data_IF_399200829510
#
_entry.id   IF_399200829510
#
_cell.length_a   1.000
_cell.length_b   1.000
_cell.length_c   1.000
_cell.angle_alpha   90.00
_cell.angle_beta   90.00
_cell.angle_gamma   90.00
#
_symmetry.space_group_name_H-M   'P 1'
#
loop_
_entity.id
_entity.type
_entity.pdbx_description
1 polymer ?
#
# COMPACT_ATOMS: atom_id res chain seq x y z
N UNK A 1 -8.78 5.62 -5.94
CA UNK A 1 -8.50 6.57 -6.37
C UNK A 1 -8.31 7.39 -5.04
N UNK A 2 -8.15 8.66 -5.65
CA UNK A 2 -7.50 9.70 -4.43
C UNK A 2 -8.23 10.94 -4.95
N UNK A 3 -9.11 11.67 -3.97
CA UNK A 3 -10.04 12.85 -3.69
C UNK A 3 -9.22 13.68 -3.02
N UNK A 4 -9.78 14.83 -3.59
CA UNK A 4 -9.31 16.29 -2.52
C UNK A 4 -9.91 16.59 -2.31
N UNK A 5 -10.03 17.53 -1.24
CA UNK A 5 -10.81 18.89 -0.60
C UNK A 5 -11.29 19.92 -1.86
N UNK A 6 -10.58 19.99 -2.67
CA UNK A 6 -10.99 20.82 -3.77
C UNK A 6 -11.29 20.55 -5.24
N UNK A 7 -11.71 18.90 -4.72
CA UNK A 7 -12.60 18.28 -6.35
C UNK A 7 -11.20 17.85 -6.73
N UNK A 8 -9.99 17.86 -6.84
CA UNK A 8 -9.24 17.09 -7.66
C UNK A 8 -8.93 15.58 -7.39
N UNK A 9 -9.02 14.77 -8.63
CA UNK A 9 -9.16 13.01 -8.61
C UNK A 9 -8.37 12.89 -9.39
N UNK A 10 -7.24 11.67 -8.71
CA UNK A 10 -6.10 11.17 -9.29
C UNK A 10 -6.34 9.54 -8.67
N UNK A 11 -5.59 8.67 -9.21
CA UNK A 11 -5.57 7.23 -9.01
C UNK A 11 -4.19 6.58 -9.19
N UNK A 12 -3.94 5.67 -8.46
CA UNK A 12 -2.65 4.62 -9.30
C UNK A 12 -3.20 3.11 -9.61
N UNK A 13 -3.31 2.97 -10.61
CA UNK A 13 -3.20 1.39 -11.08
C UNK A 13 -2.34 0.70 -10.26
N UNK A 14 -2.70 -0.62 -10.06
CA UNK A 14 -1.64 -1.70 -9.44
C UNK A 14 -0.81 -2.23 -10.35
N UNK A 15 0.02 -2.19 -9.90
CA UNK A 15 1.60 -2.68 -11.23
C UNK A 15 1.52 -4.10 -11.23
N UNK A 16 1.53 -4.61 -9.93
CA UNK A 16 1.91 -6.23 -9.38
C UNK A 16 0.49 -7.19 -9.40
N UNK A 17 0.01 -7.48 -10.59
CA UNK A 17 -0.86 -8.30 -10.68
C UNK A 17 -0.40 -9.97 -9.87
N UNK A 18 -1.29 -10.10 -8.50
CA UNK A 18 -1.31 -11.67 -8.19
C UNK A 18 -1.41 -12.67 -8.98
N UNK A 19 -1.04 -13.91 -8.85
CA UNK A 19 -1.43 -14.92 -9.79
C UNK A 19 -3.15 -15.00 -9.60
N UNK A 20 -3.44 -14.43 -8.61
CA UNK A 20 -5.43 -14.80 -8.82
C UNK A 20 -6.06 -13.96 -9.97
N UNK A 21 -5.34 -12.75 -10.17
CA UNK A 21 -5.80 -11.57 -10.34
C UNK A 21 -5.18 -11.30 -12.48
N UNK A 22 -3.99 -12.51 -12.46
CA UNK A 22 -3.72 -12.39 -13.68
C UNK A 22 -4.66 -14.20 -14.36
N UNK A 23 -4.57 -14.79 -13.63
CA UNK A 23 -5.78 -16.15 -14.10
C UNK A 23 -7.28 -15.85 -14.03
N UNK A 24 -7.71 -14.77 -13.64
CA UNK A 24 -8.92 -14.35 -13.83
C UNK A 24 -9.30 -13.53 -15.28
N UNK A 25 -8.32 -12.44 -14.90
CA UNK A 25 -8.25 -11.42 -16.42
C UNK A 25 -8.97 -10.20 -15.80
N UNK A 26 -9.52 -10.01 -14.84
CA UNK A 26 -10.39 -9.05 -14.34
C UNK A 26 -10.04 -7.37 -14.19
N UNK A 27 -8.86 -7.70 -14.24
CA UNK A 27 -8.06 -6.40 -14.19
C UNK A 27 -6.39 -6.96 -14.82
N UNK A 28 -6.39 -5.25 -15.54
CA UNK A 28 -4.98 -4.84 -16.16
C UNK A 28 -4.28 -4.54 -15.30
N UNK A 29 -3.22 -4.81 -15.27
CA UNK A 29 -1.78 -3.91 -14.08
C UNK A 29 -1.50 -2.11 -15.15
N UNK A 30 -1.17 -1.68 -14.50
CA UNK A 30 -0.97 0.07 -14.69
C UNK A 30 0.51 -0.50 -14.81
N UNK A 31 1.33 0.91 -16.10
CA UNK A 31 2.48 0.59 -16.37
C UNK A 31 2.73 2.06 -16.21
N UNK A 32 2.23 2.91 -15.16
CA UNK A 32 2.92 4.44 -14.64
C UNK A 32 2.67 4.25 -13.38
N UNK A 33 3.78 4.79 -12.55
CA UNK A 33 4.42 5.30 -11.05
C UNK A 33 3.58 6.65 -10.80
N UNK A 34 3.00 6.95 -9.82
CA UNK A 34 2.32 8.40 -9.36
C UNK A 34 2.66 8.71 -8.14
N UNK A 35 2.91 9.97 -7.82
CA UNK A 35 3.17 10.71 -6.79
C UNK A 35 2.03 12.08 -6.57
N UNK A 36 2.07 12.44 -5.55
CA UNK A 36 0.52 13.04 -5.15
C UNK A 36 1.08 13.87 -4.35
N UNK A 37 0.66 15.32 -4.26
CA UNK A 37 0.42 16.68 -3.27
C UNK A 37 -0.58 16.55 -2.24
N UNK A 38 -0.56 16.02 -1.08
CA UNK A 38 -1.33 16.15 -0.18
C UNK A 38 -0.96 17.38 0.73
N UNK A 39 -1.46 18.23 0.60
CA UNK A 39 -1.31 19.74 1.76
C UNK A 39 0.51 19.58 1.74
N UNK A 40 1.09 19.60 0.78
CA UNK A 40 3.14 19.94 1.17
C UNK A 40 3.52 18.53 1.56
N UNK A 41 2.36 17.32 1.52
CA UNK A 41 3.26 16.24 1.80
C UNK A 41 3.31 15.31 0.57
N UNK A 42 4.01 14.64 0.46
CA UNK A 42 4.35 13.61 -1.18
C UNK A 42 3.75 12.46 -0.57
N UNK A 43 2.35 12.27 -1.69
CA UNK A 43 2.16 10.63 -0.88
C UNK A 43 2.39 10.15 -2.22
N UNK A 44 2.20 8.60 -2.06
CA UNK A 44 2.39 7.47 -3.08
C UNK A 44 1.46 6.38 -2.66
N UNK A 45 1.52 5.55 -3.55
CA UNK A 45 0.43 4.50 -3.41
C UNK A 45 0.89 3.31 -3.99
N UNK A 46 1.03 1.68 -3.36
CA UNK A 46 1.04 0.64 -3.43
C UNK A 46 0.15 -0.59 -3.23
N UNK A 47 -0.24 -0.58 -4.34
CA UNK A 47 -1.94 -1.08 -3.74
C UNK A 47 -1.33 -2.79 -3.51
N UNK A 48 -1.45 -3.11 -2.65
CA UNK A 48 -1.68 -4.63 -1.95
C UNK A 48 -0.09 -5.72 -2.34
N UNK A 49 0.07 -6.39 -2.99
CA UNK A 49 1.18 -6.65 -4.13
C UNK A 49 2.14 -6.25 -4.17
N UNK A 50 1.86 -5.10 -5.13
CA UNK A 50 2.82 -3.87 -5.25
C UNK A 50 4.02 -3.31 -3.66
N UNK A 51 3.46 -3.67 -2.38
CA UNK A 51 3.99 -3.54 -1.52
C UNK A 51 5.91 -4.60 -1.38
N UNK A 52 4.82 -5.77 -1.88
CA UNK A 52 6.59 -6.74 -1.80
C UNK A 52 7.61 -7.25 -2.89
N UNK A 53 7.67 -5.64 -3.67
CA UNK A 53 8.25 -5.57 -4.30
C UNK A 53 9.11 -3.99 -4.33
N UNK A 54 10.40 -3.87 -3.81
CA UNK A 54 10.71 -2.67 -3.53
C UNK A 54 10.78 -1.31 -4.23
N UNK A 55 11.48 -2.31 -5.78
CA UNK A 55 11.74 -1.28 -6.81
C UNK A 55 10.84 -0.21 -7.08
N UNK A 56 9.77 -0.13 -7.29
CA UNK A 56 8.25 0.64 -7.72
C UNK A 56 8.00 1.75 -6.44
N UNK A 57 8.33 1.35 -5.33
CA UNK A 57 8.06 2.40 -4.54
C UNK A 57 9.30 3.31 -4.17
N UNK A 58 11.00 2.40 -4.38
CA UNK A 58 11.80 2.88 -4.55
C UNK A 58 11.70 4.63 -5.61
N UNK A 59 11.12 3.92 -6.75
CA UNK A 59 10.99 4.80 -7.94
C UNK A 59 10.11 5.71 -7.15
N UNK A 60 8.91 5.87 -6.90
CA UNK A 60 7.97 7.10 -6.16
C UNK A 60 8.73 7.53 -4.61
N UNK A 61 9.94 6.78 -3.81
CA UNK A 61 10.95 7.85 -3.25
C UNK A 61 11.49 8.85 -3.81
N UNK A 62 12.27 8.31 -4.90
CA UNK A 62 13.15 8.85 -5.67
C UNK A 62 12.41 10.48 -7.03
N UNK A 63 11.52 9.88 -6.69
CA UNK A 63 10.34 11.10 -7.37
C UNK A 63 9.39 11.98 -6.05
N UNK A 64 10.05 11.27 -5.37
CA UNK A 64 9.61 12.93 -4.02
C UNK A 64 9.02 12.49 -2.85
N UNK A 65 8.11 11.31 -2.78
CA UNK A 65 7.10 10.95 -2.22
C UNK A 65 7.70 10.31 -0.57
N UNK A 66 7.34 10.86 -0.05
CA UNK A 66 7.80 10.53 2.01
C UNK A 66 6.80 10.42 2.23
N UNK A 67 5.35 9.84 2.15
CA UNK A 67 4.30 9.18 2.65
C UNK A 67 4.02 7.82 1.32
N UNK A 68 3.60 6.72 2.07
CA UNK A 68 3.14 5.39 1.22
C UNK A 68 1.53 5.09 1.59
N UNK A 69 1.28 4.88 0.92
CA UNK A 69 -0.40 4.48 1.24
C UNK A 69 -0.34 3.05 0.76
N UNK A 70 -0.51 1.49 1.60
CA UNK A 70 -0.64 0.70 1.24
C UNK A 70 -2.01 0.30 1.29
N UNK A 71 -2.94 0.26 0.62
CA UNK A 71 -4.48 -0.30 0.15
C UNK A 71 -3.91 -2.40 -0.03
N UNK A 72 -5.16 -2.91 0.85
CA UNK A 72 -4.70 -4.31 0.56
C UNK A 72 -5.86 -5.36 1.01
N UNK A 73 -6.44 -6.83 0.42
CA UNK A 73 -7.33 -7.21 0.72
C UNK A 73 -6.74 -8.18 0.61
N UNK A 74 -6.92 -8.95 1.57
CA UNK A 74 -5.84 -10.59 1.73
C UNK A 74 -7.14 -11.25 2.64
N UNK A 75 -7.61 -12.83 2.46
CA UNK A 75 -7.92 -13.11 2.55
C UNK A 75 -7.18 -14.48 3.77
N UNK A 76 -6.27 -14.54 3.71
CA UNK A 76 -5.36 -15.18 4.88
C UNK A 76 -4.50 -14.83 5.49
N UNK A 77 -4.10 -15.11 6.85
CA UNK A 77 -3.18 -14.79 7.59
C UNK A 77 -1.46 -14.10 7.38
N UNK A 78 -1.26 -15.38 6.04
CA UNK A 78 0.13 -15.35 5.26
C UNK A 78 0.09 -14.10 4.52
N UNK A 79 -1.01 -13.92 3.60
CA UNK A 79 -1.44 -12.87 2.80
C UNK A 79 -1.31 -11.22 3.71
N UNK A 80 -1.93 -11.33 4.49
CA UNK A 80 -1.33 -10.32 5.57
C UNK A 80 -0.44 -9.68 6.08
N UNK A 81 0.19 -10.88 6.45
CA UNK A 81 1.75 -10.92 6.87
C UNK A 81 2.33 -10.40 5.68
N UNK A 82 2.23 -10.74 4.73
CA UNK A 82 3.39 -10.45 3.60
C UNK A 82 3.36 -8.74 2.92
N UNK A 83 1.71 -8.51 3.46
CA UNK A 83 1.79 -7.06 3.21
C UNK A 83 2.23 -6.28 4.42
N UNK A 84 1.90 -6.55 5.86
CA UNK A 84 2.85 -5.75 7.14
C UNK A 84 4.19 -5.89 7.08
N UNK A 85 4.97 -7.12 6.84
CA UNK A 85 6.41 -6.94 6.42
C UNK A 85 6.39 -6.43 4.98
N UNK A 86 6.23 -6.34 4.09
CA UNK A 86 6.20 -5.43 3.27
C UNK A 86 5.78 -3.74 3.59
N UNK A 87 5.60 -3.52 3.77
CA UNK A 87 5.37 -1.80 4.44
C UNK A 87 6.19 -1.32 5.37
N UNK A 88 6.87 -2.21 6.69
CA UNK A 88 7.70 -2.67 7.30
C UNK A 88 9.31 -1.88 6.88
N UNK A 89 9.61 -3.07 5.75
CA UNK A 89 10.86 -3.20 4.60
C UNK A 89 10.21 -1.89 4.07
N UNK A 90 9.86 -1.00 3.44
CA UNK A 90 9.26 -0.21 2.71
C UNK A 90 9.70 1.45 3.18
N UNK A 91 9.19 1.10 4.93
CA UNK A 91 9.38 2.25 5.77
C UNK A 91 11.19 1.71 6.50
N UNK A 92 11.53 0.92 6.36
CA UNK A 92 12.92 1.05 6.58
C UNK A 92 13.37 1.59 5.40
N UNK A 93 13.36 0.71 4.13
CA UNK A 93 14.70 1.23 3.36
C UNK A 93 14.85 2.61 2.28
N UNK A 94 13.43 3.35 2.50
CA UNK A 94 12.96 4.45 1.93
C UNK A 94 13.28 5.32 2.88
N UNK A 95 13.02 4.84 3.88
CA UNK A 95 13.15 6.21 5.45
C UNK A 95 11.88 7.07 5.29
N UNK A 96 10.39 6.32 5.16
CA UNK A 96 9.13 6.88 4.77
C UNK A 96 8.00 6.60 5.41
N UNK A 97 7.04 7.96 5.53
CA UNK A 97 5.92 6.82 6.46
C UNK A 97 4.87 6.09 5.45
N UNK A 98 4.69 4.63 6.38
CA UNK A 98 3.69 3.92 5.91
C UNK A 98 2.53 3.78 6.64
N UNK A 99 1.28 4.05 5.54
CA UNK A 99 -0.40 3.77 6.03
C UNK A 99 -0.69 2.53 5.14
N UNK A 100 -0.35 1.15 6.32
CA UNK A 100 -1.42 0.19 5.90
C UNK A 100 -2.76 0.82 6.31
N UNK A 101 -3.72 0.27 4.65
CA UNK A 101 -4.94 0.13 5.09
C UNK A 101 -5.55 -1.66 5.03
N UNK A 102 -6.15 -1.69 4.83
CA UNK A 102 -6.63 -3.11 5.36
C UNK A 102 -8.59 -3.39 4.77
N UNK A 103 -8.55 -4.30 4.73
CA UNK A 103 -10.20 -4.80 4.35
C UNK A 103 -9.87 -5.84 5.75
N UNK A 104 -10.99 -5.53 6.34
CA UNK A 104 -11.12 -7.06 7.29
C UNK A 104 -12.76 -7.37 7.34
N UNK A 105 -13.02 -8.64 8.02
CA UNK A 105 -14.08 -9.36 8.05
C UNK A 105 -14.76 -10.16 7.06
N UNK A 106 -16.10 -10.21 7.27
CA UNK A 106 -16.75 -11.14 6.52
C UNK A 106 -17.69 -10.33 5.03
N UNK A 107 -17.37 -11.00 3.58
CA UNK A 107 -17.91 -10.48 2.84
C UNK A 107 -18.90 -11.32 2.30
N UNK A 108 -19.56 -12.53 2.40
CA UNK A 108 -19.96 -13.19 2.07
C UNK A 108 -20.66 -13.06 0.33
N UNK A 109 -20.97 -12.03 -0.03
CA UNK A 109 -21.39 -11.94 -1.15
C UNK A 109 -20.71 -11.07 -2.05
N UNK A 110 -19.20 -11.34 -1.83
CA UNK A 110 -18.27 -10.83 -2.83
C UNK A 110 -17.50 -12.10 -3.33
N UNK A 111 -17.63 -11.99 -4.72
CA UNK A 111 -17.26 -13.37 -5.40
C UNK A 111 -15.54 -13.46 -5.58
N UNK A 112 -15.10 -12.04 -5.10
CA UNK A 112 -13.71 -12.75 -5.20
C UNK A 112 -13.01 -12.68 -4.35
N UNK A 113 -13.65 -12.21 -2.94
CA UNK A 113 -13.30 -12.32 -1.43
C UNK A 113 -14.28 -12.27 -0.49
N UNK A 114 -14.76 -12.96 -0.07
CA UNK A 114 -15.92 -13.78 1.00
C UNK A 114 -15.15 -13.15 2.63
N UNK A 115 -13.67 -13.42 2.94
CA UNK A 115 -13.33 -13.42 4.04
C UNK A 115 -11.77 -12.11 3.76
N UNK A 116 -11.97 -11.34 4.74
CA UNK A 116 -11.05 -10.33 4.46
C UNK A 116 -10.17 -10.68 5.72
N UNK A 117 -8.85 -10.57 5.88
CA UNK A 117 -7.81 -10.31 7.08
C UNK A 117 -6.55 -9.49 7.44
N UNK A 118 -6.36 -9.00 7.77
CA UNK A 118 -5.39 -7.96 8.24
C UNK A 118 -5.92 -7.09 9.16
N UNK A 119 -4.41 -6.67 9.73
CA UNK A 119 -4.60 -5.13 10.62
C UNK A 119 -4.32 -3.62 10.27
N UNK A 120 -4.75 -2.80 10.32
CA UNK A 120 -4.47 -1.53 9.81
C UNK A 120 -3.33 -1.07 10.78
N UNK A 121 -2.45 -0.56 10.04
CA UNK A 121 -0.80 0.00 10.92
C UNK A 121 -0.70 1.20 10.34
N UNK A 122 0.16 2.08 11.03
CA UNK A 122 0.87 3.40 10.55
C UNK A 122 2.92 3.04 11.39
N UNK A 123 3.92 2.79 9.84
CA UNK A 123 5.13 2.68 10.50
C UNK A 123 5.54 4.00 9.93
N UNK A 124 6.33 4.21 10.81
CA UNK A 124 7.38 5.00 10.90
C UNK A 124 8.90 5.03 10.63
N UNK A 125 9.92 5.42 10.31
CA UNK A 125 10.85 5.42 10.04
C UNK A 125 11.75 5.13 11.36
N UNK A 126 12.59 3.71 11.36
CA UNK A 126 13.10 3.47 12.62
C UNK A 126 14.34 4.10 12.98
N UNK A 127 14.00 5.56 13.09
CA UNK A 127 15.10 6.15 13.34
C UNK A 127 14.83 7.51 15.02
N UNK A 128 16.13 7.99 14.69
CA UNK A 128 15.97 8.86 16.58
C UNK A 128 14.45 9.49 16.27
N UNK A 129 14.00 9.51 17.50
CA UNK A 129 12.71 10.22 17.99
C UNK A 129 11.17 9.19 17.69
N UNK A 130 11.45 7.78 16.80
CA UNK A 130 10.65 7.16 16.67
C UNK A 130 10.84 5.43 17.62
N UNK A 131 9.49 5.13 17.45
CA UNK A 131 9.43 3.73 18.18
C UNK A 131 10.93 2.86 17.96
N UNK A 132 10.97 2.09 18.31
CA UNK A 132 12.07 1.15 17.97
C UNK A 132 12.00 -0.01 16.95
N UNK A 133 10.39 -0.80 16.59
CA UNK A 133 9.62 -1.02 15.90
C UNK A 133 9.19 -0.35 14.89
N UNK A 134 9.22 0.80 14.45
CA UNK A 134 8.85 1.47 13.82
C UNK A 134 7.06 1.83 13.90
N UNK A 135 6.53 0.82 14.82
CA UNK A 135 4.90 0.80 14.93
C UNK A 135 4.78 2.32 15.34
N UNK A 136 3.62 2.76 14.56
CA UNK A 136 3.00 4.29 15.70
C UNK A 136 1.78 3.81 15.84
N UNK A 137 0.39 3.52 15.36
CA UNK A 137 -0.82 2.88 15.08
C UNK A 137 -1.13 1.82 15.01
#
# INVERSE_FOLDING_TARGET
DWFTPDGRHGWQDKLQLTGFEKATGLIEPGDALKVFDLDGVRAAIAICYDSEFPLPVRAQYEAGARLLIVPSCTDTAAGAMRVRVGCLARALENRVFVAQSVTAGQAPWSPALDVNTGEAAVFAPMDVGFPADGVLA
#
